data_IF_538991809671
#
_entry.id   IF_538991809671
#
_cell.length_a   1.000
_cell.length_b   1.000
_cell.length_c   1.000
_cell.angle_alpha   90.00
_cell.angle_beta   90.00
_cell.angle_gamma   90.00
#
_symmetry.space_group_name_H-M   'P 1'
#
loop_
_entity.id
_entity.type
_entity.pdbx_description
1 polymer ?
#
# COMPACT_ATOMS: atom_id res chain seq x y z
N UNK A 1 34.47 -8.96 18.85
CA UNK A 1 33.16 -9.04 19.55
C UNK A 1 31.99 -8.29 19.20
N UNK A 2 31.35 -8.89 18.30
CA UNK A 2 29.79 -8.95 17.78
C UNK A 2 28.89 -9.05 19.09
N UNK A 3 28.01 -8.51 19.82
CA UNK A 3 27.28 -8.13 20.10
C UNK A 3 26.11 -8.87 19.77
N UNK A 4 25.92 -10.01 20.06
CA UNK A 4 24.95 -10.78 19.94
C UNK A 4 23.48 -10.23 20.02
N UNK A 5 22.57 -9.62 19.68
CA UNK A 5 21.06 -9.05 20.19
C UNK A 5 20.64 -10.34 20.14
N UNK A 6 20.52 -10.55 21.16
CA UNK A 6 19.17 -11.64 21.59
C UNK A 6 17.73 -11.31 21.57
N UNK A 7 17.33 -11.15 20.50
CA UNK A 7 15.94 -11.45 20.49
C UNK A 7 15.05 -12.64 20.88
N UNK A 8 15.04 -12.11 22.44
CA UNK A 8 14.21 -12.69 23.42
C UNK A 8 12.47 -12.79 23.67
N UNK A 9 12.37 -14.15 22.69
CA UNK A 9 10.83 -13.67 22.38
C UNK A 9 9.84 -13.55 23.57
N UNK A 10 9.92 -12.21 23.99
CA UNK A 10 9.06 -11.63 24.82
C UNK A 10 7.91 -11.33 24.06
N UNK A 11 7.21 -12.44 24.10
CA UNK A 11 5.24 -11.87 23.76
C UNK A 11 4.80 -11.63 24.97
N UNK A 12 5.38 -10.04 24.97
CA UNK A 12 4.63 -9.03 26.23
C UNK A 12 4.27 -7.99 25.39
N UNK A 13 3.55 -8.22 24.52
CA UNK A 13 2.61 -7.30 23.77
C UNK A 13 1.13 -6.98 24.79
N UNK A 14 1.74 -6.82 25.89
CA UNK A 14 0.54 -6.16 26.42
C UNK A 14 0.21 -4.59 26.64
N UNK A 15 -0.38 -4.42 25.75
CA UNK A 15 -0.83 -2.85 25.92
C UNK A 15 -1.75 -2.90 27.21
N UNK A 16 -1.08 -2.34 28.37
CA UNK A 16 -1.76 -2.76 29.47
C UNK A 16 -2.86 -1.50 30.40
N UNK A 17 -3.67 -1.76 29.79
CA UNK A 17 -4.67 -0.79 30.47
C UNK A 17 -5.02 -2.05 31.72
N UNK A 18 -5.14 -1.23 32.93
CA UNK A 18 -4.80 -2.27 34.17
C UNK A 18 -6.13 -3.48 33.92
N UNK A 19 -5.61 -4.58 34.37
CA UNK A 19 -7.05 -5.76 34.28
C UNK A 19 -7.17 -5.90 33.01
N UNK A 20 -6.57 -5.38 32.06
CA UNK A 20 -7.32 -6.13 30.43
C UNK A 20 -5.86 -6.86 29.91
N UNK A 21 -5.57 -8.20 30.22
CA UNK A 21 -4.65 -9.44 29.76
C UNK A 21 -4.70 -9.97 28.17
N UNK A 22 -3.87 -9.61 27.45
CA UNK A 22 -3.66 -9.96 26.26
C UNK A 22 -2.98 -11.22 26.10
N UNK A 23 -3.24 -12.01 25.89
CA UNK A 23 -2.65 -13.72 25.08
C UNK A 23 -2.52 -14.29 24.30
N UNK A 24 -1.82 -14.65 23.75
CA UNK A 24 -2.14 -15.31 22.85
C UNK A 24 -3.30 -16.60 22.53
N UNK A 25 -4.49 -16.35 21.52
CA UNK A 25 -5.62 -16.37 22.17
C UNK A 25 -6.45 -16.36 22.95
N UNK A 26 -6.30 -15.74 23.79
CA UNK A 26 -6.91 -15.13 25.01
C UNK A 26 -7.33 -13.72 25.23
N UNK A 27 -8.41 -12.80 25.64
CA UNK A 27 -8.29 -11.84 26.56
C UNK A 27 -9.30 -12.26 27.90
N UNK A 28 -7.65 -11.95 28.67
CA UNK A 28 -8.43 -11.98 30.41
C UNK A 28 -8.47 -10.55 30.96
N UNK A 29 -10.27 -10.57 31.25
CA UNK A 29 -10.40 -9.65 31.97
C UNK A 29 -10.55 -9.83 33.53
N UNK A 30 -9.94 -8.45 34.50
CA UNK A 30 -10.19 -9.48 35.92
C UNK A 30 -10.42 -7.54 36.73
N UNK A 31 -11.21 -7.70 36.97
CA UNK A 31 -11.98 -6.85 38.26
C UNK A 31 -12.87 -6.08 37.98
N UNK A 32 -13.64 -4.67 38.21
CA UNK A 32 -14.79 -4.36 37.90
C UNK A 32 -14.30 -2.83 37.02
N UNK A 33 -14.64 -2.71 35.69
CA UNK A 33 -13.93 -2.07 34.65
C UNK A 33 -15.87 -0.89 34.45
N UNK A 34 -15.13 0.52 34.04
CA UNK A 34 -16.04 1.24 33.59
C UNK A 34 -16.39 0.72 32.14
N UNK A 35 -17.81 0.96 31.60
CA UNK A 35 -17.76 1.29 30.53
C UNK A 35 -17.44 1.70 29.37
N UNK A 36 -16.52 3.16 29.04
CA UNK A 36 -15.67 3.56 29.02
C UNK A 36 -14.70 2.54 28.55
N UNK A 37 -13.89 1.78 29.96
CA UNK A 37 -12.66 1.34 29.79
C UNK A 37 -12.95 0.52 28.46
N UNK A 38 -13.95 -0.54 28.91
CA UNK A 38 -14.33 -1.53 28.10
C UNK A 38 -14.65 -0.94 26.71
N UNK A 39 -14.89 0.17 26.29
CA UNK A 39 -15.46 0.20 25.00
C UNK A 39 -13.93 0.73 24.50
N UNK A 40 -13.21 1.20 24.82
CA UNK A 40 -11.67 1.31 24.50
C UNK A 40 -11.25 0.07 24.18
N UNK A 41 -10.74 -0.54 24.66
CA UNK A 41 -10.57 -2.07 24.46
C UNK A 41 -11.20 -2.30 22.97
N UNK A 42 -12.46 -2.50 23.26
CA UNK A 42 -13.25 -2.70 22.02
C UNK A 42 -12.90 -1.87 21.01
N UNK A 43 -12.34 -0.19 20.76
CA UNK A 43 -11.55 0.02 19.69
C UNK A 43 -10.29 -0.26 19.17
N UNK A 44 -9.47 -0.54 20.50
CA UNK A 44 -8.09 -1.40 20.31
C UNK A 44 -8.14 -2.84 19.30
N UNK A 45 -9.18 -3.25 19.64
CA UNK A 45 -9.33 -4.57 19.24
C UNK A 45 -9.42 -4.59 17.67
N UNK A 46 -10.44 -3.83 17.07
CA UNK A 46 -10.82 -3.38 15.94
C UNK A 46 -9.92 -3.05 15.27
N UNK A 47 -8.95 -2.08 15.67
CA UNK A 47 -8.14 -1.54 15.48
C UNK A 47 -6.86 -2.40 14.79
N UNK A 48 -6.74 -2.80 15.62
CA UNK A 48 -5.35 -3.99 15.58
C UNK A 48 -5.85 -5.39 14.36
N UNK A 49 -7.17 -5.54 14.09
CA UNK A 49 -8.09 -6.42 13.66
C UNK A 49 -7.97 -5.87 12.11
N UNK A 50 -8.10 -4.73 12.06
CA UNK A 50 -7.91 -3.74 10.84
C UNK A 50 -6.57 -3.82 9.91
N UNK A 51 -5.77 -3.55 11.07
CA UNK A 51 -4.23 -3.35 11.13
C UNK A 51 -3.31 -4.40 10.20
N UNK A 52 -3.64 -5.57 10.71
CA UNK A 52 -2.80 -6.50 10.86
C UNK A 52 -2.19 -6.85 9.49
N UNK A 53 -3.47 -6.65 8.21
CA UNK A 53 -2.96 -7.05 6.76
C UNK A 53 -1.94 -6.32 6.94
N UNK A 54 -2.31 -4.78 7.17
CA UNK A 54 -1.10 -3.30 6.74
C UNK A 54 0.33 -3.82 7.69
N UNK A 55 0.56 -4.45 8.72
CA UNK A 55 1.24 -4.09 9.69
C UNK A 55 2.54 -5.33 8.60
N UNK A 56 2.10 -6.82 8.50
CA UNK A 56 2.17 -7.55 7.26
C UNK A 56 3.27 -7.53 6.63
N UNK A 57 2.09 -6.73 5.74
CA UNK A 57 2.41 -6.16 4.24
C UNK A 57 3.82 -5.12 4.39
N UNK A 58 4.06 -4.10 5.39
CA UNK A 58 5.16 -3.36 5.94
C UNK A 58 6.37 -3.78 6.45
N UNK A 59 5.79 -4.69 6.82
CA UNK A 59 7.30 -6.00 7.42
C UNK A 59 7.42 -6.62 6.46
N UNK A 60 6.84 -7.65 5.52
CA UNK A 60 7.41 -7.70 3.93
C UNK A 60 7.93 -6.70 3.37
N UNK A 61 7.21 -5.59 2.99
CA UNK A 61 8.23 -4.51 2.04
C UNK A 61 9.55 -4.14 2.35
N UNK A 62 9.63 -3.79 4.02
CA UNK A 62 10.96 -3.85 4.74
C UNK A 62 11.62 -4.60 4.31
N UNK A 63 11.50 -6.12 4.92
CA UNK A 63 12.41 -7.10 4.36
C UNK A 63 12.59 -7.39 3.03
N UNK A 64 11.87 -7.30 1.81
CA UNK A 64 12.20 -7.36 0.64
C UNK A 64 13.57 -6.33 0.33
N UNK A 65 13.19 -5.08 0.54
CA UNK A 65 14.09 -3.72 0.36
C UNK A 65 15.80 -4.43 0.92
N UNK A 66 15.38 -5.30 2.16
CA UNK A 66 16.98 -5.12 3.27
C UNK A 66 17.41 -6.51 2.42
N UNK A 67 16.90 -7.36 2.19
CA UNK A 67 17.33 -8.97 2.73
C UNK A 67 17.24 -9.67 0.91
N UNK A 68 15.98 -9.29 0.23
CA UNK A 68 15.59 -9.54 -0.98
C UNK A 68 14.18 -10.59 -0.75
N UNK A 69 13.62 -11.28 -1.57
CA UNK A 69 12.46 -11.71 -1.52
C UNK A 69 12.76 -13.02 -0.78
N UNK A 70 11.85 -13.23 0.35
CA UNK A 70 12.32 -13.83 1.41
C UNK A 70 10.96 -14.51 1.95
N UNK A 71 9.73 -14.40 0.97
CA UNK A 71 8.39 -15.08 1.07
C UNK A 71 8.98 -16.57 2.00
N UNK A 72 9.40 -17.32 1.76
CA UNK A 72 9.43 -19.03 2.26
C UNK A 72 10.03 -18.83 3.73
N UNK A 73 10.95 -17.87 4.48
CA UNK A 73 11.23 -17.24 5.54
C UNK A 73 9.72 -16.78 6.06
N UNK A 74 9.34 -15.93 5.54
CA UNK A 74 8.21 -15.32 6.53
C UNK A 74 6.43 -16.41 6.51
N UNK A 75 6.71 -17.58 5.60
CA UNK A 75 5.39 -18.56 5.58
C UNK A 75 6.12 -19.28 7.24
N UNK A 76 7.05 -19.50 7.25
CA UNK A 76 8.07 -20.57 8.03
C UNK A 76 7.17 -19.57 9.48
N UNK A 77 7.53 -18.20 9.82
CA UNK A 77 7.02 -17.28 10.74
C UNK A 77 5.71 -17.20 11.01
N UNK A 78 5.22 -16.68 10.65
CA UNK A 78 3.77 -16.74 10.16
C UNK A 78 2.57 -17.42 9.84
N UNK A 79 3.10 -18.62 9.50
CA UNK A 79 1.78 -20.04 8.81
C UNK A 79 0.76 -19.15 8.14
N UNK A 80 1.20 -18.15 7.63
CA UNK A 80 0.09 -17.78 6.43
C UNK A 80 0.67 -18.27 4.92
N UNK A 81 -0.03 -18.52 4.15
CA UNK A 81 0.04 -18.87 2.66
C UNK A 81 0.68 -17.84 1.91
N UNK A 82 1.80 -18.17 1.06
CA UNK A 82 2.48 -17.40 0.40
C UNK A 82 1.88 -16.36 -0.60
N UNK A 83 0.15 -17.07 -1.35
CA UNK A 83 -0.51 -15.82 -1.83
C UNK A 83 -0.94 -15.05 -0.94
N UNK A 84 -1.40 -15.11 -0.16
CA UNK A 84 -2.01 -14.22 1.22
C UNK A 84 -0.36 -12.98 1.75
N UNK A 85 0.55 -13.47 2.00
CA UNK A 85 1.61 -12.72 1.97
C UNK A 85 1.92 -11.54 1.16
N UNK A 86 2.23 -12.40 -0.06
CA UNK A 86 2.46 -11.41 -1.43
C UNK A 86 1.33 -10.45 -1.91
N UNK A 87 0.00 -10.78 -1.56
CA UNK A 87 -1.05 -10.11 -1.54
C UNK A 87 -1.24 -8.96 -0.37
N UNK A 88 -0.73 -8.87 1.04
CA UNK A 88 -0.40 -8.16 2.05
C UNK A 88 0.85 -6.94 1.40
N UNK A 89 2.17 -7.65 0.82
CA UNK A 89 3.03 -6.94 0.35
C UNK A 89 2.76 -6.18 -1.08
N UNK A 90 2.23 -6.86 -2.22
CA UNK A 90 1.75 -5.65 -2.87
C UNK A 90 0.88 -4.47 -2.71
N UNK A 91 0.12 -4.80 -1.54
CA UNK A 91 -0.85 -3.62 -1.45
C UNK A 91 -0.55 -2.82 -0.50
N UNK A 92 0.53 -2.93 0.86
CA UNK A 92 1.35 -2.09 1.20
C UNK A 92 2.11 -1.59 0.56
N UNK A 93 3.10 -1.90 -0.41
CA UNK A 93 3.83 -1.35 -1.60
C UNK A 93 3.44 -0.63 -2.59
N UNK A 94 1.92 -0.34 -2.82
CA UNK A 94 1.33 0.54 -3.87
C UNK A 94 0.59 1.57 -3.16
N UNK A 95 -0.35 1.12 -2.07
CA UNK A 95 -0.98 1.81 -1.04
C UNK A 95 0.11 2.81 -0.21
N UNK A 96 0.25 3.96 -0.55
CA UNK A 96 1.26 4.70 0.38
C UNK A 96 0.33 4.79 1.95
N UNK A 97 0.78 5.10 3.41
CA UNK A 97 -0.05 5.51 4.13
C UNK A 97 -0.43 6.74 4.22
N UNK A 98 -0.73 7.63 3.82
CA UNK A 98 -1.35 8.78 3.15
C UNK A 98 -2.95 8.07 2.40
N UNK A 99 -2.65 7.16 1.79
CA UNK A 99 -3.75 7.20 1.00
C UNK A 99 -5.02 5.48 1.36
N UNK A 100 -4.08 5.44 3.24
CA UNK A 100 -4.77 4.77 4.13
C UNK A 100 -5.68 5.25 4.53
N UNK A 101 -7.19 4.97 4.09
CA UNK A 101 -8.45 5.64 4.85
C UNK A 101 -8.98 4.98 5.84
N UNK A 102 -9.21 5.52 7.19
CA UNK A 102 -9.53 4.82 8.38
C UNK A 102 -11.22 4.87 8.17
N UNK A 103 -12.24 3.92 8.33
CA UNK A 103 -13.36 3.59 8.14
C UNK A 103 -13.79 2.37 6.62
N UNK A 104 -12.39 2.44 5.85
CA UNK A 104 -12.41 1.25 4.98
C UNK A 104 -11.69 0.09 5.61
N UNK A 105 -11.76 -0.87 4.86
CA UNK A 105 -11.09 -2.56 4.62
C UNK A 105 -10.28 -1.96 4.19
N UNK A 106 -9.25 -3.17 4.57
CA UNK A 106 -8.11 -3.73 3.65
C UNK A 106 -8.31 -3.98 2.29
N UNK A 107 -9.66 -4.51 1.95
CA UNK A 107 -10.25 -5.04 0.66
C UNK A 107 -10.47 -4.07 0.00
N UNK A 108 -10.85 -2.59 0.45
CA UNK A 108 -10.91 -1.53 -0.45
C UNK A 108 -9.83 -1.04 -1.02
N UNK A 109 -8.63 -0.98 -0.15
CA UNK A 109 -7.62 -0.61 -0.61
C UNK A 109 -6.94 -1.42 -1.95
N UNK A 110 -7.00 -2.63 -1.37
CA UNK A 110 -6.51 -4.03 -2.49
C UNK A 110 -7.32 -3.38 -3.79
N UNK A 111 -8.35 -3.11 -4.14
CA UNK A 111 -9.15 -2.79 -5.26
C UNK A 111 -8.40 -1.78 -5.96
N UNK A 112 -8.14 -0.63 -5.19
CA UNK A 112 -7.85 0.39 -5.82
C UNK A 112 -6.24 0.50 -6.10
N UNK A 113 -5.24 -1.20 -5.30
CA UNK A 113 -3.43 -0.64 -5.32
C UNK A 113 -3.02 -0.88 -6.79
N UNK A 114 -3.22 -1.26 -7.67
CA UNK A 114 -3.09 -1.02 -9.19
C UNK A 114 -3.04 0.07 -9.31
N UNK A 115 -3.41 1.05 -9.25
CA UNK A 115 -4.05 2.65 -9.87
C UNK A 115 -2.96 3.32 -9.15
N UNK A 116 -2.86 4.42 -10.32
CA UNK A 116 -2.28 5.85 -9.59
C UNK A 116 -2.22 6.30 -8.03
N UNK A 117 -1.75 6.83 -7.37
CA UNK A 117 -1.77 7.28 -6.03
C UNK A 117 -3.30 8.44 -6.11
N UNK A 118 -3.18 9.22 -7.15
CA UNK A 118 -3.89 10.36 -6.95
C UNK A 118 -5.51 9.65 -7.33
N UNK A 119 -5.54 8.61 -8.34
CA UNK A 119 -6.96 7.74 -8.27
C UNK A 119 -7.33 6.57 -7.16
N UNK A 120 -6.03 6.16 -6.71
CA UNK A 120 -6.17 5.55 -5.47
C UNK A 120 -7.10 6.19 -4.17
N UNK A 121 -6.68 7.46 -3.80
CA UNK A 121 -7.48 8.66 -3.24
C UNK A 121 -8.50 8.85 -3.60
N UNK A 122 -9.01 9.18 -4.85
CA UNK A 122 -10.41 9.96 -5.71
C UNK A 122 -11.24 8.65 -5.04
N UNK A 123 -10.80 7.38 -5.26
CA UNK A 123 -11.81 6.17 -5.27
C UNK A 123 -11.88 6.02 -3.80
N UNK A 124 -11.10 5.93 -3.37
CA UNK A 124 -11.27 5.28 -1.68
C UNK A 124 -12.21 6.43 -0.92
N UNK A 125 -12.23 7.89 -1.17
CA UNK A 125 -12.41 8.89 -0.77
C UNK A 125 -14.55 8.56 -1.53
N UNK A 126 -14.32 8.85 -2.78
CA UNK A 126 -15.74 8.36 -3.35
C UNK A 126 -16.29 6.85 -2.52
N UNK A 127 -15.76 5.70 -2.14
CA UNK A 127 -16.33 5.28 -1.23
C UNK A 127 -16.42 5.30 0.26
N UNK A 128 -15.74 5.67 0.92
CA UNK A 128 -15.85 6.54 2.06
C UNK A 128 -17.18 7.08 2.30
N UNK A 129 -16.89 7.90 1.50
CA UNK A 129 -18.22 9.54 1.10
C UNK A 129 -19.76 8.75 1.00
N UNK A 130 -19.55 7.28 -0.08
CA UNK A 130 -21.19 7.13 -0.19
C UNK A 130 -21.16 5.37 0.25
N UNK A 131 -20.42 5.12 1.90
CA UNK A 131 -20.74 4.48 2.10
C UNK A 131 -20.60 2.96 1.49
N UNK A 132 -19.81 3.13 0.26
CA UNK A 132 -19.84 1.52 -1.07
C UNK A 132 -18.94 0.40 -0.24
N UNK A 133 -19.33 -0.81 0.09
CA UNK A 133 -18.91 -1.77 -0.11
C UNK A 133 -18.18 -2.08 -1.26
N UNK A 134 -17.01 -2.99 -0.88
CA UNK A 134 -16.07 -3.37 -1.69
C UNK A 134 -16.51 -3.73 -3.45
N UNK A 135 -17.88 -4.42 -3.30
CA UNK A 135 -18.59 -5.16 -4.53
C UNK A 135 -18.72 -3.55 -5.45
N UNK A 136 -19.29 -2.92 -4.86
CA UNK A 136 -20.26 -1.49 -5.67
C UNK A 136 -18.44 -0.41 -5.67
N UNK A 137 -17.61 -0.30 -4.86
CA UNK A 137 -16.69 0.18 -5.44
C UNK A 137 -15.89 -0.47 -6.65
N UNK A 138 -16.24 -1.97 -6.45
CA UNK A 138 -15.44 -2.22 -7.65
C UNK A 138 -16.24 -2.38 -9.30
N UNK A 139 -17.65 -2.36 -8.79
CA UNK A 139 -18.80 -1.85 -9.77
C UNK A 139 -18.80 -0.43 -10.72
N UNK A 140 -18.12 0.15 -9.52
CA UNK A 140 -18.49 1.99 -9.87
C UNK A 140 -17.09 2.12 -10.77
N UNK A 141 -15.81 1.39 -10.13
CA UNK A 141 -14.86 1.78 -11.22
C UNK A 141 -14.71 0.95 -12.62
N UNK A 142 -15.14 0.08 -12.54
CA UNK A 142 -15.59 -0.42 -13.85
C UNK A 142 -16.21 0.41 -14.69
N UNK A 143 -17.57 0.75 -14.16
CA UNK A 143 -18.58 1.58 -14.79
C UNK A 143 -17.78 2.84 -15.77
N UNK A 144 -17.20 3.51 -14.90
CA UNK A 144 -16.40 4.64 -14.92
C UNK A 144 -15.01 4.45 -15.90
N UNK A 145 -14.65 2.82 -16.15
CA UNK A 145 -13.13 2.64 -16.95
C UNK A 145 -14.36 2.53 -18.26
N UNK A 146 -15.64 1.82 -18.48
CA UNK A 146 -16.16 1.44 -19.89
C UNK A 146 -16.90 2.55 -20.09
N UNK A 147 -17.31 3.92 -19.52
CA UNK A 147 -17.37 5.24 -19.97
C UNK A 147 -16.15 5.82 -20.82
N UNK A 148 -15.01 5.88 -20.17
CA UNK A 148 -13.88 6.53 -20.80
C UNK A 148 -13.40 5.42 -22.09
N UNK A 149 -14.02 3.99 -22.23
CA UNK A 149 -13.26 3.21 -23.92
C UNK A 149 -14.83 3.56 -24.69
N UNK A 150 -15.56 3.89 -24.23
CA UNK A 150 -16.78 4.35 -24.95
C UNK A 150 -16.37 5.35 -26.05
N UNK A 151 -15.97 6.65 -25.32
CA UNK A 151 -15.45 7.56 -25.68
C UNK A 151 -14.05 7.57 -26.47
N UNK A 152 -13.57 7.04 -26.79
CA UNK A 152 -12.07 6.03 -27.27
C UNK A 152 -12.08 5.30 -27.87
N UNK A 153 -12.95 5.47 -29.65
CA UNK A 153 -13.31 4.08 -29.95
C UNK A 153 -12.07 3.80 -31.17
N UNK A 154 -11.50 3.09 -30.29
CA UNK A 154 -10.27 2.13 -31.05
C UNK A 154 -9.79 0.92 -29.99
N UNK A 155 -10.17 -0.31 -30.85
CA UNK A 155 -9.80 -1.36 -29.66
C UNK A 155 -8.22 -1.95 -29.72
N UNK A 156 -7.65 -1.05 -28.36
CA UNK A 156 -6.62 -2.03 -27.45
C UNK A 156 -7.08 -1.89 -25.98
N UNK A 157 -6.29 -2.55 -25.72
CA UNK A 157 -6.20 -2.44 -23.72
C UNK A 157 -5.51 -1.53 -23.72
N UNK A 158 -6.22 0.19 -23.61
CA UNK A 158 -4.94 1.46 -23.94
C UNK A 158 -4.28 1.66 -23.06
N UNK A 159 -3.65 1.58 -23.38
CA UNK A 159 -1.92 2.90 -23.24
C UNK A 159 -2.33 3.72 -22.47
N UNK A 160 -2.74 3.89 -21.01
CA UNK A 160 -3.16 5.42 -20.61
C UNK A 160 -1.75 5.77 -20.33
N UNK A 161 -1.57 6.89 -21.81
CA UNK A 161 -0.53 7.82 -21.91
C UNK A 161 -0.09 8.68 -20.80
N UNK A 162 -1.27 9.07 -20.13
CA UNK A 162 -1.39 10.17 -19.13
C UNK A 162 -0.79 9.36 -17.99
N UNK A 163 -1.08 8.18 -17.37
CA UNK A 163 -0.70 7.46 -16.06
C UNK A 163 0.54 7.19 -16.78
N UNK A 164 1.33 6.53 -17.56
CA UNK A 164 2.68 6.13 -17.95
C UNK A 164 3.53 7.67 -18.14
N UNK A 165 3.12 8.79 -18.90
CA UNK A 165 4.12 9.96 -18.54
C UNK A 165 4.02 10.82 -17.52
N UNK A 166 2.91 10.43 -16.14
CA UNK A 166 2.88 10.81 -14.54
C UNK A 166 4.13 10.21 -14.08
N UNK A 167 4.43 8.54 -14.24
CA UNK A 167 4.87 7.85 -13.87
C UNK A 167 6.34 8.21 -13.85
N UNK A 168 6.41 8.22 -15.58
CA UNK A 168 8.13 8.91 -16.04
C UNK A 168 8.78 9.92 -15.33
N UNK A 169 7.54 10.98 -15.11
CA UNK A 169 7.93 12.59 -14.68
C UNK A 169 7.94 12.36 -13.27
N UNK A 170 7.39 11.65 -12.50
CA UNK A 170 7.85 11.07 -11.21
C UNK A 170 8.96 10.49 -10.88
N UNK A 171 9.38 9.96 -11.73
CA UNK A 171 10.89 9.06 -11.23
C UNK A 171 11.46 10.19 -11.71
N UNK A 172 12.05 10.77 -12.63
CA UNK A 172 12.68 11.73 -12.93
C UNK A 172 12.65 13.28 -11.65
N UNK A 173 11.47 13.31 -11.30
CA UNK A 173 11.64 14.23 -10.26
C UNK A 173 12.46 13.43 -9.22
N UNK A 174 12.28 12.37 -8.80
CA UNK A 174 12.56 12.07 -7.96
C UNK A 174 14.10 11.40 -7.65
N UNK A 175 14.93 11.54 -9.03
CA UNK A 175 15.82 11.05 -9.04
C UNK A 175 16.52 12.44 -9.47
N UNK A 176 16.08 13.55 -10.09
CA UNK A 176 16.84 14.73 -10.20
C UNK A 176 17.23 15.53 -8.65
N UNK A 177 15.87 15.23 -7.87
CA UNK A 177 16.26 15.34 -6.53
C UNK A 177 17.15 14.61 -5.91
N UNK A 178 17.41 13.71 -6.38
CA UNK A 178 18.69 12.61 -5.37
C UNK A 178 20.20 13.08 -5.90
N UNK A 179 20.05 13.58 -7.24
CA UNK A 179 21.11 13.90 -7.94
C UNK A 179 20.90 14.98 -9.11
N UNK A 180 21.19 16.10 -9.05
CA UNK A 180 20.86 17.18 -9.72
C UNK A 180 20.97 16.69 -11.06
N UNK A 181 20.74 17.28 -12.37
CA UNK A 181 20.87 17.08 -13.79
C UNK A 181 22.10 17.23 -14.11
N UNK A 182 22.91 18.37 -13.16
CA UNK A 182 24.18 19.38 -13.73
C UNK A 182 25.59 18.27 -13.21
N UNK A 183 25.18 16.89 -12.11
CA UNK A 183 26.06 16.16 -11.74
C UNK A 183 26.09 14.68 -12.24
N UNK A 184 24.91 14.28 -13.46
CA UNK A 184 24.71 12.97 -14.08
C UNK A 184 25.61 13.05 -15.22
N UNK A 185 26.63 11.90 -15.75
CA UNK A 185 27.18 11.92 -16.47
C UNK A 185 26.66 12.22 -17.86
N UNK A 186 27.75 12.47 -18.59
CA UNK A 186 27.49 12.73 -19.75
C UNK A 186 26.44 11.85 -21.12
N UNK A 187 27.20 10.62 -20.97
CA UNK A 187 26.73 9.45 -20.96
C UNK A 187 24.97 9.21 -20.95
N UNK A 188 25.17 9.38 -19.62
CA UNK A 188 23.58 9.34 -19.31
C UNK A 188 22.78 10.37 -19.60
N UNK A 189 22.96 11.56 -19.94
CA UNK A 189 22.22 12.84 -19.87
C UNK A 189 21.98 12.34 -22.07
N UNK A 190 22.90 12.06 -22.54
CA UNK A 190 22.68 11.50 -23.98
C UNK A 190 21.52 10.39 -24.26
N UNK A 191 21.82 9.41 -23.71
CA UNK A 191 20.83 8.68 -23.59
C UNK A 191 19.49 8.68 -23.54
N UNK A 192 19.12 9.08 -22.31
CA UNK A 192 17.79 9.47 -21.44
C UNK A 192 17.09 11.16 -22.61
N UNK A 193 17.89 11.89 -22.92
CA UNK A 193 17.33 12.39 -24.47
C UNK A 193 17.34 11.80 -25.60
N UNK A 194 18.37 10.76 -25.82
CA UNK A 194 17.54 9.97 -27.05
C UNK A 194 16.22 9.67 -26.93
N UNK A 195 15.88 8.87 -26.05
CA UNK A 195 14.85 8.17 -25.70
C UNK A 195 13.65 9.24 -25.30
N UNK A 196 13.75 9.78 -24.74
CA UNK A 196 13.00 11.35 -24.46
C UNK A 196 12.31 11.95 -26.01
N UNK A 197 13.60 12.42 -27.17
CA UNK A 197 13.30 13.31 -28.43
C UNK A 197 12.14 13.17 -29.26
N UNK A 198 11.62 11.70 -29.73
CA UNK A 198 10.81 11.14 -30.39
C UNK A 198 9.37 11.91 -29.30
N UNK A 199 9.57 11.68 -28.23
CA UNK A 199 7.99 11.70 -27.75
C UNK A 199 8.07 13.36 -27.55
N UNK A 200 9.18 14.24 -27.93
CA UNK A 200 9.22 15.72 -27.57
C UNK A 200 8.86 16.22 -28.94
N UNK A 201 9.18 15.62 -30.43
CA UNK A 201 9.03 15.69 -31.77
C UNK A 201 7.18 15.42 -31.84
N UNK A 202 6.31 14.49 -31.63
CA UNK A 202 5.35 14.14 -31.23
C UNK A 202 4.52 15.34 -30.23
N UNK A 203 4.49 15.70 -29.59
CA UNK A 203 4.24 16.58 -28.76
C UNK A 203 4.06 17.92 -29.27
N UNK A 204 5.20 18.70 -30.00
CA UNK A 204 5.28 19.49 -30.96
C UNK A 204 4.52 19.69 -32.12
N UNK A 205 3.94 18.83 -32.31
CA UNK A 205 3.11 18.54 -33.81
C UNK A 205 1.15 18.62 -33.60
N UNK A 206 1.06 18.43 -31.92
CA UNK A 206 -0.14 18.25 -31.40
C UNK A 206 -0.28 19.70 -30.92
#
# INVERSE_FOLDING_TARGET
MKKSTSILPSVSNAIQLEGFKFKQMELSITGVHKIEDWLEVGKLLTGMESSLNWWIGDWLVFGEHTYGQKYSQAESVTKHRQDYLKACNFVSSKVPAENRIQGLSWSHHREVAALSVSEQKRWLTKALDNEWTVSELRIHMRKTLAEYSEETDSPSKSFNLVSWSQEGIRWLKQETRKTPIEEWSDERRELIKKDLEPIVEIYKKL
#
